data_IF_284186702308
#
_entry.id   IF_284186702308
#
_cell.length_a   1.000
_cell.length_b   1.000
_cell.length_c   1.000
_cell.angle_alpha   90.00
_cell.angle_beta   90.00
_cell.angle_gamma   90.00
#
_symmetry.space_group_name_H-M   'P 1'
#
loop_
_entity.id
_entity.type
_entity.pdbx_description
1 polymer ?
#
# COMPACT_ATOMS: atom_id res chain seq x y z
N UNK A 1 -69.47 20.01 13.21
CA UNK A 1 -68.18 19.81 13.04
C UNK A 1 -67.31 19.34 13.05
N UNK A 2 -67.02 18.48 12.29
CA UNK A 2 -65.65 17.13 12.41
C UNK A 2 -65.02 17.44 11.93
N UNK A 3 -63.23 17.79 12.51
CA UNK A 3 -62.35 18.22 12.46
C UNK A 3 -61.09 16.75 11.37
N UNK A 4 -61.43 16.51 10.64
CA UNK A 4 -60.37 15.68 10.36
C UNK A 4 -59.09 15.98 10.34
N UNK A 5 -58.31 15.24 11.15
CA UNK A 5 -56.30 15.51 11.06
C UNK A 5 -56.46 14.48 10.32
N UNK A 6 -55.42 14.90 9.04
CA UNK A 6 -54.70 14.71 8.05
C UNK A 6 -53.46 14.50 8.82
N UNK A 7 -53.27 13.31 9.49
CA UNK A 7 -51.50 12.76 9.47
C UNK A 7 -50.01 12.66 8.26
N UNK A 8 -50.03 13.77 7.68
CA UNK A 8 -48.70 13.70 6.81
C UNK A 8 -47.59 12.67 7.24
N UNK A 9 -47.24 11.75 7.08
CA UNK A 9 -46.01 10.93 7.67
C UNK A 9 -45.34 10.87 6.47
N UNK A 10 -44.14 12.15 7.00
CA UNK A 10 -42.73 12.49 5.81
C UNK A 10 -42.39 10.71 5.69
N UNK A 11 -42.45 10.30 4.68
CA UNK A 11 -41.26 8.87 4.40
C UNK A 11 -40.02 9.69 4.07
N UNK A 12 -39.11 9.56 5.02
CA UNK A 12 -37.65 10.38 4.81
C UNK A 12 -37.12 8.37 3.99
N UNK A 13 -37.09 8.49 2.68
CA UNK A 13 -36.11 7.39 1.89
C UNK A 13 -34.80 7.97 2.10
N UNK A 14 -34.23 7.15 3.13
CA UNK A 14 -32.61 7.19 3.13
C UNK A 14 -32.35 6.46 1.84
N UNK A 15 -31.47 7.59 0.38
CA UNK A 15 -31.04 6.80 -0.76
C UNK A 15 -29.63 5.95 0.55
N UNK A 16 -29.99 4.78 0.75
CA UNK A 16 -28.75 4.35 0.57
C UNK A 16 -27.94 4.27 -0.41
N UNK A 17 -26.70 5.40 -0.88
CA UNK A 17 -25.90 5.19 -1.72
C UNK A 17 -25.10 4.32 -1.33
N UNK A 18 -24.91 3.22 -2.38
CA UNK A 18 -23.75 1.58 -2.53
C UNK A 18 -22.58 2.77 -1.86
N UNK A 19 -21.85 2.41 -1.49
CA UNK A 19 -20.15 2.71 -1.09
C UNK A 19 -19.45 2.40 -2.08
N UNK A 20 -18.60 3.21 -2.42
CA UNK A 20 -17.63 2.74 -3.86
C UNK A 20 -16.53 1.77 -3.43
N UNK A 21 -16.58 0.34 -4.09
CA UNK A 21 -15.83 -0.30 -3.37
C UNK A 21 -14.00 0.56 -3.82
N UNK A 22 -13.91 1.76 -4.16
CA UNK A 22 -12.36 1.65 -4.27
C UNK A 22 -11.65 2.42 -3.36
N UNK A 23 -10.70 2.95 -3.69
CA UNK A 23 -10.20 4.13 -2.34
C UNK A 23 -10.57 5.46 -2.63
N UNK A 24 -10.73 5.67 -1.60
CA UNK A 24 -11.22 7.41 -1.77
C UNK A 24 -10.17 8.21 -1.68
N UNK A 25 -8.94 8.18 -0.80
CA UNK A 25 -8.17 8.92 -0.26
C UNK A 25 -6.55 7.96 -0.39
N UNK A 26 -5.58 9.33 -0.44
CA UNK A 26 -3.98 8.91 -0.30
C UNK A 26 -3.79 9.74 0.75
N UNK A 27 -2.87 9.12 1.72
CA UNK A 27 -2.40 10.21 2.86
C UNK A 27 -1.15 10.53 2.69
N UNK A 28 0.17 9.43 2.58
CA UNK A 28 1.26 9.77 1.91
C UNK A 28 1.64 9.18 0.59
N UNK A 29 2.58 9.72 0.43
CA UNK A 29 3.54 9.14 -1.05
C UNK A 29 4.52 9.55 -0.75
N UNK A 30 5.86 8.66 -0.62
CA UNK A 30 7.21 8.64 -0.90
C UNK A 30 7.85 7.31 -1.40
N UNK A 31 8.35 7.86 -2.67
CA UNK A 31 8.89 6.79 -3.31
C UNK A 31 10.15 6.52 -3.20
N UNK A 32 11.05 5.34 -3.13
CA UNK A 32 12.50 5.48 -3.12
C UNK A 32 12.64 5.89 -4.56
N UNK A 33 14.24 6.63 -4.59
CA UNK A 33 14.60 6.51 -6.10
C UNK A 33 14.62 5.57 -6.88
N UNK A 34 14.58 6.11 -8.38
CA UNK A 34 13.21 5.18 -9.43
C UNK A 34 13.65 5.74 -10.78
N UNK A 35 13.53 4.65 -11.91
CA UNK A 35 13.72 5.57 -13.15
C UNK A 35 12.39 5.31 -13.78
N UNK A 36 11.06 5.33 -12.96
CA UNK A 36 9.86 5.84 -13.45
C UNK A 36 9.69 7.31 -12.57
N UNK A 37 10.36 7.34 -11.24
CA UNK A 37 10.26 8.34 -10.21
C UNK A 37 10.23 9.77 -10.87
N UNK A 38 9.22 10.60 -10.89
CA UNK A 38 9.30 11.94 -11.00
C UNK A 38 8.50 12.43 -12.81
N UNK A 39 8.12 10.86 -13.00
CA UNK A 39 7.35 10.78 -14.39
C UNK A 39 6.11 10.25 -14.06
N UNK A 40 6.11 9.29 -12.61
CA UNK A 40 4.65 8.45 -12.58
C UNK A 40 3.90 8.46 -10.88
N UNK A 41 3.55 9.87 -10.35
CA UNK A 41 3.05 11.01 -11.63
C UNK A 41 4.32 11.96 -11.89
N UNK A 42 3.82 12.65 -12.68
CA UNK A 42 4.64 13.81 -13.12
C UNK A 42 5.33 14.64 -12.23
N UNK A 43 6.42 15.40 -12.16
CA UNK A 43 6.73 16.07 -11.38
C UNK A 43 6.63 17.93 -11.85
N UNK A 44 6.30 18.88 -11.34
CA UNK A 44 6.23 19.87 -11.96
C UNK A 44 7.44 20.88 -11.14
N UNK A 45 7.70 21.82 -11.99
CA UNK A 45 8.66 22.63 -10.70
C UNK A 45 7.92 23.16 -9.90
N UNK A 46 8.29 23.55 -8.53
CA UNK A 46 7.50 23.59 -7.26
C UNK A 46 7.04 22.82 -6.63
N UNK A 47 6.76 21.21 -7.30
CA UNK A 47 6.01 20.53 -6.56
C UNK A 47 6.31 20.32 -5.06
N UNK A 48 5.67 20.28 -3.73
CA UNK A 48 6.18 19.91 -2.72
C UNK A 48 5.47 18.69 -2.51
N UNK A 49 5.80 17.80 -1.41
CA UNK A 49 5.38 16.25 -0.92
C UNK A 49 3.25 16.07 -0.96
N UNK A 50 3.06 17.43 -0.56
CA UNK A 50 1.56 17.67 -0.55
C UNK A 50 1.10 17.56 -1.88
N UNK A 51 1.75 18.40 -2.72
CA UNK A 51 1.60 18.60 -4.13
C UNK A 51 1.52 17.08 -5.02
N UNK A 52 2.23 16.39 -4.76
CA UNK A 52 2.75 15.13 -5.04
C UNK A 52 2.24 14.17 -4.70
N UNK A 53 1.70 13.80 -3.31
CA UNK A 53 0.28 13.39 -2.65
C UNK A 53 -0.98 13.78 -3.58
N UNK A 54 -1.31 14.39 -3.74
CA UNK A 54 -2.60 14.77 -4.34
C UNK A 54 -2.31 14.38 -5.89
N UNK A 55 -1.18 14.41 -6.66
CA UNK A 55 -1.34 14.08 -7.79
C UNK A 55 -1.10 12.64 -7.91
N UNK A 56 -1.18 12.04 -6.95
CA UNK A 56 -1.24 10.26 -6.62
C UNK A 56 -2.71 10.13 -6.12
N UNK A 57 -3.43 11.01 -5.78
CA UNK A 57 -4.90 10.86 -5.41
C UNK A 57 -5.94 10.67 -6.53
N UNK A 58 -5.31 11.68 -7.24
CA UNK A 58 -5.67 12.13 -8.71
C UNK A 58 -5.67 10.57 -9.63
N UNK A 59 -4.69 10.22 -9.40
CA UNK A 59 -4.10 9.04 -10.45
C UNK A 59 -4.69 7.74 -9.80
N UNK A 60 -5.10 7.50 -8.79
CA UNK A 60 -5.49 6.15 -8.10
C UNK A 60 -6.32 6.15 -7.46
N UNK A 61 -6.79 7.18 -6.87
CA UNK A 61 -8.22 7.52 -6.02
C UNK A 61 -9.19 7.34 -6.98
N UNK A 62 -11.00 6.80 -6.46
CA UNK A 62 -12.09 6.80 -6.94
C UNK A 62 -11.99 5.97 -8.78
N UNK A 63 -11.25 4.69 -8.87
CA UNK A 63 -11.45 3.82 -9.79
C UNK A 63 -10.92 5.13 -10.98
N UNK A 64 -10.01 6.07 -10.98
CA UNK A 64 -9.78 7.05 -12.02
C UNK A 64 -8.24 6.14 -13.09
N UNK A 65 -8.07 4.86 -12.78
CA UNK A 65 -7.11 4.26 -13.92
C UNK A 65 -5.84 4.78 -14.02
N UNK A 66 -5.31 5.65 -13.12
CA UNK A 66 -3.67 6.47 -13.57
C UNK A 66 -2.93 5.36 -12.73
N UNK A 67 -1.70 5.06 -12.53
CA UNK A 67 -1.09 4.44 -12.28
C UNK A 67 0.58 5.66 -11.64
N UNK A 68 0.88 5.13 -10.48
CA UNK A 68 1.70 5.79 -9.99
C UNK A 68 2.97 4.38 -10.11
N UNK A 69 4.33 4.97 -9.39
CA UNK A 69 5.68 3.88 -8.89
C UNK A 69 5.79 4.32 -7.51
N UNK A 70 6.49 3.33 -7.24
CA UNK A 70 6.72 3.10 -6.02
C UNK A 70 8.60 3.68 -5.66
N UNK A 71 9.28 3.30 -7.37
CA UNK A 71 10.24 3.12 -7.47
C UNK A 71 11.30 2.06 -6.84
N UNK A 72 12.26 1.92 -6.21
CA UNK A 72 12.77 0.84 -5.68
C UNK A 72 12.51 0.58 -4.26
N UNK A 73 13.31 -0.35 -3.54
CA UNK A 73 12.76 -0.87 -2.46
C UNK A 73 12.40 -0.35 -1.32
N UNK A 74 11.41 -0.33 -0.58
CA UNK A 74 11.28 0.56 0.49
C UNK A 74 10.36 1.34 0.06
N UNK A 75 10.36 2.38 -0.98
CA UNK A 75 9.29 3.19 -1.66
C UNK A 75 8.04 2.86 -1.43
N UNK A 76 6.81 4.07 -0.84
CA UNK A 76 5.63 3.92 -0.41
C UNK A 76 4.93 4.81 -0.58
N UNK A 77 3.30 4.35 -0.45
CA UNK A 77 2.45 4.94 -0.89
C UNK A 77 1.52 4.55 0.19
N UNK A 78 0.21 5.26 0.98
CA UNK A 78 -0.39 4.96 2.13
C UNK A 78 -1.39 5.64 1.37
N UNK A 79 -2.78 4.90 1.37
CA UNK A 79 -3.84 5.05 1.18
C UNK A 79 -4.88 4.51 1.71
N UNK A 80 -6.54 4.82 1.83
CA UNK A 80 -7.42 4.18 2.16
C UNK A 80 -9.29 4.24 1.74
N UNK A 81 -10.08 3.67 2.25
CA UNK A 81 -11.63 3.62 1.93
C UNK A 81 -12.08 4.93 2.86
N UNK A 82 -13.24 4.86 2.52
CA UNK A 82 -13.88 5.85 3.34
C UNK A 82 -15.08 4.79 4.06
N UNK A 83 -15.06 3.70 4.28
CA UNK A 83 -15.53 3.07 5.09
C UNK A 83 -14.10 1.82 5.39
N UNK A 84 -14.55 0.81 6.05
CA UNK A 84 -14.40 -0.28 6.91
C UNK A 84 -14.54 -1.63 5.64
N UNK A 85 -13.54 -2.22 5.19
CA UNK A 85 -13.05 -3.37 4.59
C UNK A 85 -13.31 -4.50 5.12
N UNK A 86 -14.32 -5.46 5.78
CA UNK A 86 -14.67 -6.27 6.68
C UNK A 86 -13.65 -7.45 6.19
N UNK A 87 -13.41 -7.92 7.44
CA UNK A 87 -12.24 -9.13 7.55
C UNK A 87 -13.13 -10.13 7.46
N UNK A 88 -13.47 -10.76 6.12
CA UNK A 88 -14.29 -12.13 6.16
C UNK A 88 -13.84 -13.62 5.80
N UNK A 89 -14.28 -14.45 7.10
CA UNK A 89 -13.50 -15.50 7.17
C UNK A 89 -13.97 -16.28 6.21
N UNK A 90 -12.92 -17.41 5.68
CA UNK A 90 -12.66 -17.64 4.51
C UNK A 90 -13.14 -17.04 2.83
N UNK A 91 -12.80 -15.78 2.84
CA UNK A 91 -12.64 -14.74 1.53
C UNK A 91 -11.82 -14.57 1.54
N UNK A 92 -11.63 -13.47 0.22
CA UNK A 92 -10.68 -12.61 0.27
C UNK A 92 -11.27 -11.57 0.39
N UNK A 93 -10.64 -10.32 1.03
CA UNK A 93 -11.52 -9.14 1.52
C UNK A 93 -11.17 -7.81 0.44
N UNK A 94 -10.03 -7.44 -0.11
CA UNK A 94 -9.45 -6.57 -0.93
C UNK A 94 -8.36 -6.87 -2.40
N UNK A 95 -8.33 -6.02 -2.92
CA UNK A 95 -6.86 -6.58 -4.10
C UNK A 95 -6.85 -4.81 -4.39
N UNK A 96 -5.07 -4.89 -4.38
CA UNK A 96 -4.26 -3.67 -4.89
C UNK A 96 -4.25 -4.14 -6.49
N UNK A 97 -4.85 -3.10 -6.93
CA UNK A 97 -3.95 -2.93 -8.24
C UNK A 97 -3.03 -2.57 -8.72
N UNK A 98 -2.32 -3.33 -9.82
CA UNK A 98 -1.27 -3.09 -10.39
C UNK A 98 -0.99 -3.19 -11.35
N UNK A 99 0.27 -3.45 -12.17
CA UNK A 99 0.53 -3.80 -13.96
C UNK A 99 1.30 -5.08 -13.91
N UNK A 100 0.98 -6.30 -13.18
CA UNK A 100 1.86 -7.39 -13.71
C UNK A 100 1.27 -7.99 -14.67
N UNK A 101 2.10 -8.82 -15.10
CA UNK A 101 1.36 -9.41 -16.32
C UNK A 101 2.41 -10.53 -16.61
N UNK A 102 2.14 -11.66 -17.31
CA UNK A 102 3.09 -12.85 -17.56
C UNK A 102 3.42 -12.73 -18.65
N UNK A 103 4.36 -12.96 -18.73
CA UNK A 103 5.17 -13.45 -20.23
C UNK A 103 5.36 -14.89 -20.67
N UNK A 104 4.89 -16.06 -19.92
CA UNK A 104 5.77 -17.38 -19.98
C UNK A 104 4.63 -18.20 -19.52
N UNK A 105 2.88 -17.65 -20.09
CA UNK A 105 2.14 -18.18 -19.25
C UNK A 105 1.97 -20.24 -19.40
N UNK A 106 3.30 -20.85 -20.20
CA UNK A 106 3.23 -22.42 -20.41
C UNK A 106 4.17 -22.59 -19.54
N UNK A 107 4.83 -22.31 -18.65
CA UNK A 107 5.83 -22.54 -17.42
C UNK A 107 5.31 -22.90 -16.16
N UNK A 108 5.39 -23.59 -15.55
CA UNK A 108 5.12 -24.42 -14.36
C UNK A 108 5.38 -22.95 -13.42
N UNK A 109 6.45 -22.36 -13.33
CA UNK A 109 6.43 -20.89 -12.99
C UNK A 109 6.02 -19.88 -13.95
N UNK A 110 4.81 -18.98 -13.03
CA UNK A 110 4.25 -17.77 -13.71
C UNK A 110 4.92 -16.79 -13.28
N UNK A 111 5.48 -15.82 -14.64
CA UNK A 111 6.21 -15.12 -14.40
C UNK A 111 6.16 -14.38 -15.73
N UNK A 112 7.02 -12.64 -15.69
CA UNK A 112 6.70 -12.03 -16.62
C UNK A 112 7.51 -10.00 -16.06
N UNK A 113 6.08 -9.43 -15.96
CA UNK A 113 6.87 -8.31 -15.05
C UNK A 113 5.89 -8.39 -13.77
N UNK A 114 6.33 -9.39 -12.67
CA UNK A 114 5.96 -9.83 -11.45
C UNK A 114 6.82 -8.46 -10.15
N UNK A 115 6.29 -7.54 -9.81
CA UNK A 115 7.40 -6.65 -8.88
C UNK A 115 6.66 -6.22 -7.67
N UNK A 116 6.44 -7.47 -6.86
CA UNK A 116 6.04 -7.47 -5.43
C UNK A 116 6.36 -6.30 -4.62
N UNK A 117 5.31 -5.78 -4.49
CA UNK A 117 5.12 -5.08 -3.12
C UNK A 117 4.30 -5.79 -1.57
N UNK A 118 5.08 -5.15 -0.51
CA UNK A 118 4.74 -5.36 0.69
C UNK A 118 3.45 -4.99 0.75
N UNK A 119 1.95 -5.60 1.62
CA UNK A 119 1.29 -4.95 2.06
C UNK A 119 1.25 -5.00 3.66
N UNK A 120 0.79 -3.75 4.00
CA UNK A 120 0.54 -3.36 5.79
C UNK A 120 -0.92 -3.07 5.27
N UNK A 121 -1.45 -3.18 6.75
CA UNK A 121 -2.78 -2.57 6.75
C UNK A 121 -3.08 -2.03 8.26
N UNK A 122 -3.68 -1.05 8.26
CA UNK A 122 -4.15 -0.80 9.89
C UNK A 122 -6.24 -0.56 9.68
N UNK A 123 -5.78 -0.85 10.95
CA UNK A 123 -7.88 -0.65 11.50
C UNK A 123 -7.61 0.56 11.89
N UNK A 124 -8.44 1.60 11.88
CA UNK A 124 -8.86 2.82 12.38
C UNK A 124 -9.68 2.56 13.48
N UNK A 125 -9.02 2.46 15.01
CA UNK A 125 -9.04 2.02 16.25
C UNK A 125 -9.55 3.12 17.13
N UNK A 126 -9.10 4.20 16.61
CA UNK A 126 -9.73 5.64 17.41
C UNK A 126 -10.90 6.28 16.78
N UNK A 127 -11.10 5.99 15.48
CA UNK A 127 -11.71 6.35 14.92
C UNK A 127 -11.93 8.34 14.51
N UNK A 128 -10.64 8.65 14.04
CA UNK A 128 -10.03 10.03 13.83
C UNK A 128 -10.01 9.86 12.79
N UNK A 129 -10.64 8.56 11.45
CA UNK A 129 -10.00 8.35 10.01
C UNK A 129 -8.45 9.21 9.51
N UNK A 130 -7.50 8.75 10.76
CA UNK A 130 -6.63 9.43 9.91
C UNK A 130 -5.54 7.71 10.11
N UNK A 131 -4.52 7.73 9.52
CA UNK A 131 -3.35 6.18 9.54
C UNK A 131 -2.36 6.20 10.27
N UNK A 132 -2.68 6.93 11.92
CA UNK A 132 -2.60 6.76 12.63
C UNK A 132 -2.29 5.63 14.42
N UNK A 133 -3.16 4.60 13.86
CA UNK A 133 -2.85 3.42 14.65
C UNK A 133 -1.43 2.66 13.86
N UNK A 134 -1.88 1.21 14.57
CA UNK A 134 -1.19 0.02 14.28
C UNK A 134 -1.31 -0.44 13.23
N UNK A 135 0.07 -0.69 12.39
CA UNK A 135 0.20 -1.13 11.25
C UNK A 135 0.63 -2.76 11.37
N UNK A 136 -0.02 -3.47 10.46
CA UNK A 136 -0.08 -4.99 10.76
C UNK A 136 0.52 -5.54 8.90
N UNK A 137 1.99 -6.28 8.84
CA UNK A 137 1.80 -6.99 7.34
C UNK A 137 1.42 -7.92 7.13
N UNK A 138 1.05 -7.95 6.14
CA UNK A 138 0.36 -9.30 5.42
C UNK A 138 1.20 -10.12 5.05
N UNK A 139 1.12 -11.66 5.43
CA UNK A 139 2.15 -12.51 5.96
C UNK A 139 2.06 -12.90 4.63
N UNK A 140 2.64 -12.29 3.53
CA UNK A 140 2.31 -13.79 2.07
C UNK A 140 3.68 -14.63 1.86
N UNK A 141 3.43 -15.02 0.98
CA UNK A 141 4.28 -16.71 0.52
C UNK A 141 5.77 -16.46 1.04
N UNK A 142 6.33 -15.63 1.19
CA UNK A 142 7.66 -15.71 1.25
C UNK A 142 7.71 -15.61 2.66
N UNK A 143 6.60 -15.04 3.28
CA UNK A 143 6.76 -14.00 4.79
C UNK A 143 7.70 -14.67 6.06
N UNK A 144 8.29 -16.43 5.63
CA UNK A 144 8.97 -17.47 6.45
C UNK A 144 9.86 -17.64 5.66
N UNK A 145 10.19 -17.32 4.31
CA UNK A 145 11.65 -17.88 3.45
C UNK A 145 12.56 -16.74 4.02
N UNK A 146 13.70 -18.47 4.40
CA UNK A 146 14.95 -18.06 4.99
C UNK A 146 15.49 -16.57 4.25
N UNK A 147 15.52 -16.29 3.18
CA UNK A 147 15.96 -15.42 2.43
C UNK A 147 15.59 -13.87 2.83
N UNK A 148 13.95 -13.88 3.40
CA UNK A 148 13.82 -13.31 3.44
C UNK A 148 14.31 -12.19 5.04
N UNK A 149 14.00 -11.07 4.99
CA UNK A 149 15.40 -9.81 5.70
C UNK A 149 13.84 -9.38 6.24
N UNK A 150 13.68 -9.50 7.60
CA UNK A 150 12.54 -8.88 8.37
C UNK A 150 13.28 -7.38 9.28
N UNK A 151 13.29 -6.86 9.75
CA UNK A 151 13.75 -5.46 10.04
C UNK A 151 15.10 -4.80 8.52
N UNK A 152 14.88 -4.69 7.61
CA UNK A 152 15.15 -4.24 6.90
C UNK A 152 15.44 -3.21 6.35
N UNK A 153 16.56 -2.25 6.56
CA UNK A 153 16.86 -0.88 6.40
C UNK A 153 18.06 -0.55 5.40
N UNK A 154 17.36 0.50 4.42
CA UNK A 154 18.17 0.86 3.36
C UNK A 154 18.06 2.05 2.91
N UNK A 155 18.97 2.62 2.80
CA UNK A 155 19.59 4.12 2.60
C UNK A 155 19.83 4.36 1.22
N UNK A 156 18.84 5.56 0.36
CA UNK A 156 19.31 5.94 -0.79
C UNK A 156 20.26 7.04 -0.44
N UNK A 157 21.33 7.61 -1.24
CA UNK A 157 22.03 8.94 -1.60
C UNK A 157 21.52 9.48 -2.67
N UNK A 158 21.49 10.69 -2.58
CA UNK A 158 20.84 11.86 -3.45
C UNK A 158 22.30 11.53 -4.62
N UNK A 159 22.39 11.52 -6.04
CA UNK A 159 24.09 11.74 -6.48
C UNK A 159 24.20 13.71 -6.45
N UNK A 160 25.78 13.55 -5.81
CA UNK A 160 25.98 14.80 -6.12
C UNK A 160 25.67 15.73 -7.01
N UNK A 161 25.98 17.26 -7.04
CA UNK A 161 26.20 18.00 -8.42
C UNK A 161 27.39 17.80 -9.36
N UNK A 162 28.62 17.25 -8.65
CA UNK A 162 29.60 17.35 -9.55
C UNK A 162 29.79 15.20 -9.67
N UNK A 163 28.77 14.86 -9.48
CA UNK A 163 28.39 13.37 -10.14
C UNK A 163 28.96 13.27 -11.39
N UNK A 164 30.10 12.54 -11.95
CA UNK A 164 30.45 11.92 -13.19
C UNK A 164 30.15 10.35 -13.71
N UNK A 165 29.15 10.67 -14.32
CA UNK A 165 28.57 9.38 -15.13
C UNK A 165 29.28 8.10 -15.33
N UNK A 166 29.36 6.68 -14.50
CA UNK A 166 30.02 5.96 -15.18
C UNK A 166 29.09 5.10 -16.05
N UNK A 167 29.30 5.23 -17.48
CA UNK A 167 29.06 4.17 -18.35
C UNK A 167 29.82 3.01 -18.11
N UNK A 168 28.40 1.76 -18.51
CA UNK A 168 29.25 0.59 -18.65
C UNK A 168 30.08 -0.11 -19.63
N UNK A 169 31.29 -0.81 -19.22
CA UNK A 169 32.22 -0.96 -19.74
C UNK A 169 31.63 -2.46 -20.87
N UNK A 170 30.85 -2.58 -20.46
CA UNK A 170 29.96 -4.61 -20.80
C UNK A 170 28.74 -4.19 -21.46
N UNK A 171 27.64 -3.33 -21.57
CA UNK A 171 26.64 -3.13 -21.57
C UNK A 171 26.49 -1.46 -21.89
N UNK A 172 27.07 -0.51 -22.63
CA UNK A 172 27.41 0.95 -22.90
C UNK A 172 26.03 1.19 -23.81
N UNK A 173 25.42 0.41 -23.92
CA UNK A 173 23.83 0.59 -24.56
C UNK A 173 22.61 0.62 -24.11
N UNK A 174 23.36 0.44 -22.70
CA UNK A 174 21.72 -0.43 -21.70
C UNK A 174 21.94 0.76 -20.65
N UNK A 175 23.23 1.03 -20.14
CA UNK A 175 23.86 1.59 -18.45
C UNK A 175 24.77 2.85 -19.20
N UNK A 176 23.88 4.05 -19.21
CA UNK A 176 24.66 5.68 -18.79
C UNK A 176 25.16 6.06 -17.64
N UNK A 177 25.00 4.94 -16.78
CA UNK A 177 25.50 5.05 -15.55
C UNK A 177 25.44 4.28 -14.38
N UNK A 178 26.64 3.23 -14.05
CA UNK A 178 26.41 1.98 -12.87
C UNK A 178 26.70 2.62 -11.87
N UNK A 179 26.76 3.92 -11.40
CA UNK A 179 27.40 4.41 -10.24
C UNK A 179 25.99 5.58 -9.40
N UNK A 180 25.20 5.48 -10.35
CA UNK A 180 24.04 6.48 -10.49
C UNK A 180 23.45 6.52 -8.80
N UNK A 181 22.53 6.52 -8.05
CA UNK A 181 21.97 5.93 -6.91
C UNK A 181 22.86 5.35 -6.60
N UNK A 182 24.16 5.81 -5.19
CA UNK A 182 24.54 5.17 -4.01
C UNK A 182 23.35 4.83 -3.27
N UNK A 183 23.25 3.47 -2.78
CA UNK A 183 22.38 2.83 -1.29
C UNK A 183 23.16 1.79 -0.80
N UNK A 184 23.05 1.57 0.51
CA UNK A 184 23.45 1.73 1.80
C UNK A 184 22.22 0.66 2.73
N UNK A 185 22.42 -0.46 2.99
CA UNK A 185 21.90 -1.62 4.20
C UNK A 185 22.09 -1.41 5.28
N UNK A 186 21.26 -2.08 6.23
CA UNK A 186 21.69 -2.38 7.56
C UNK A 186 22.51 -4.30 7.65
N UNK A 187 22.93 -4.22 6.44
CA UNK A 187 23.53 -5.68 6.26
C UNK A 187 24.71 -5.89 6.17
N UNK A 188 25.02 -4.37 6.10
CA UNK A 188 26.73 -3.42 5.42
C UNK A 188 26.72 -3.94 4.20
N UNK A 189 25.71 -4.33 3.45
CA UNK A 189 25.89 -4.03 2.20
C UNK A 189 25.64 -2.60 1.55
N UNK A 190 26.67 -2.63 0.38
CA UNK A 190 26.40 -1.47 -0.47
C UNK A 190 26.28 -1.67 -2.04
N UNK A 191 25.80 -0.88 -2.68
CA UNK A 191 25.30 -0.88 -4.39
C UNK A 191 24.91 0.38 -4.98
N UNK A 192 24.98 0.39 -6.11
CA UNK A 192 24.27 1.28 -7.14
C UNK A 192 22.93 0.57 -7.72
N UNK A 193 22.18 1.69 -7.93
CA UNK A 193 21.05 1.48 -8.79
C UNK A 193 21.53 2.78 -10.05
N UNK A 194 21.57 1.59 -10.94
CA UNK A 194 22.18 2.43 -12.88
C UNK A 194 20.85 2.91 -13.32
N UNK A 195 21.67 3.91 -13.90
CA UNK A 195 20.90 4.78 -14.64
C UNK A 195 20.74 4.03 -16.18
N UNK A 196 19.84 3.96 -16.97
CA UNK A 196 19.71 3.28 -17.93
C UNK A 196 19.24 4.47 -19.57
N UNK A 197 20.02 4.45 -20.63
CA UNK A 197 19.48 5.08 -21.34
C UNK A 197 17.97 5.31 -21.91
N UNK A 198 17.26 4.67 -21.61
CA UNK A 198 15.95 5.13 -21.94
C UNK A 198 15.27 5.79 -21.06
N UNK A 199 15.70 6.08 -19.45
CA UNK A 199 15.10 6.88 -18.68
C UNK A 199 16.34 7.86 -18.02
N UNK A 200 16.47 9.21 -18.71
CA UNK A 200 16.81 9.53 -18.41
C UNK A 200 17.21 11.26 -17.62
N UNK A 201 15.99 10.69 -16.50
CA UNK A 201 15.45 11.97 -16.03
C UNK A 201 15.88 11.66 -14.51
N UNK A 202 16.03 12.39 -13.94
CA UNK A 202 16.64 12.19 -12.24
C UNK A 202 16.06 10.79 -11.93
N UNK A 203 16.29 9.81 -11.28
CA UNK A 203 15.47 9.13 -10.30
C UNK A 203 15.47 9.45 -9.14
N UNK A 204 16.03 10.28 -8.20
CA UNK A 204 15.88 10.75 -6.62
C UNK A 204 14.67 11.75 -6.91
N UNK A 205 14.02 11.92 -6.16
CA UNK A 205 12.72 12.60 -6.17
C UNK A 205 13.10 13.79 -5.87
N UNK A 206 12.12 14.57 -6.57
CA UNK A 206 13.06 16.27 -6.84
C UNK A 206 12.04 17.28 -5.68
N UNK A 207 10.90 16.72 -5.03
CA UNK A 207 10.61 17.65 -3.93
C UNK A 207 11.24 16.89 -3.11
N UNK A 208 12.05 16.22 -2.52
CA UNK A 208 12.30 15.74 -1.49
C UNK A 208 13.97 16.47 -1.60
N UNK A 209 14.04 17.23 0.15
CA UNK A 209 15.20 18.59 -0.03
C UNK A 209 16.73 17.14 0.67
N UNK A 210 16.15 16.62 1.14
CA UNK A 210 17.19 15.89 1.57
C UNK A 210 18.51 15.18 0.71
N UNK A 211 19.59 15.18 1.39
CA UNK A 211 20.65 14.50 0.58
C UNK A 211 20.55 12.77 0.76
N UNK A 212 19.78 12.32 1.47
CA UNK A 212 19.23 10.70 1.82
C UNK A 212 17.97 10.36 2.23
N UNK A 213 17.90 9.29 1.53
CA UNK A 213 16.18 8.91 2.32
C UNK A 213 16.40 7.26 2.89
N UNK A 214 15.58 7.32 4.11
CA UNK A 214 15.60 5.67 4.55
C UNK A 214 14.74 5.01 4.48
N UNK A 215 14.24 4.19 4.42
CA UNK A 215 13.41 3.08 4.53
C UNK A 215 13.42 1.78 5.54
N UNK A 216 12.61 1.46 5.81
CA UNK A 216 12.29 0.00 6.77
C UNK A 216 11.51 -0.48 6.71
N UNK A 217 11.49 -1.90 6.49
CA UNK A 217 10.27 -2.66 6.34
C UNK A 217 11.26 -4.60 6.18
N UNK A 218 10.24 -5.26 5.59
CA UNK A 218 10.56 -6.48 5.08
C UNK A 218 11.16 -6.56 3.57
N UNK A 219 12.04 -7.00 3.20
CA UNK A 219 13.16 -7.37 2.13
C UNK A 219 12.56 -8.73 1.65
N UNK A 220 12.17 -9.04 0.61
CA UNK A 220 11.90 -9.96 -0.36
C UNK A 220 13.10 -10.37 -0.65
N UNK A 221 12.89 -12.21 -1.17
CA UNK A 221 14.08 -12.55 -1.24
C UNK A 221 14.36 -11.66 -3.40
N UNK A 222 14.87 -12.19 -4.46
CA UNK A 222 15.23 -11.58 -5.75
C UNK A 222 14.30 -12.65 -6.09
N UNK A 223 13.73 -11.88 -7.24
CA UNK A 223 12.68 -12.85 -7.82
C UNK A 223 12.74 -13.00 -9.33
N UNK A 224 13.40 -12.43 -9.74
CA UNK A 224 13.95 -12.19 -11.35
C UNK A 224 15.29 -13.47 -11.71
N UNK A 225 14.85 -13.60 -12.88
CA UNK A 225 16.32 -14.95 -13.70
C UNK A 225 16.06 -14.08 -14.91
N UNK A 226 17.86 -14.02 -15.30
CA UNK A 226 17.96 -14.48 -17.01
C UNK A 226 17.57 -15.51 -17.45
N UNK A 227 16.46 -15.64 -18.11
CA UNK A 227 15.94 -16.71 -19.23
C UNK A 227 17.02 -17.18 -20.45
N UNK A 228 17.89 -16.22 -20.71
CA UNK A 228 18.73 -16.03 -21.86
C UNK A 228 19.93 -16.61 -21.71
N UNK A 229 20.40 -16.50 -20.38
CA UNK A 229 21.49 -16.68 -20.03
C UNK A 229 22.42 -15.87 -20.32
N UNK A 230 22.20 -14.49 -21.12
CA UNK A 230 22.95 -13.49 -21.56
C UNK A 230 22.92 -12.25 -21.89
N UNK A 231 22.05 -11.78 -20.78
CA UNK A 231 21.29 -10.73 -20.98
C UNK A 231 20.44 -10.31 -21.67
N UNK A 232 19.54 -11.28 -22.19
CA UNK A 232 18.32 -10.70 -23.46
C UNK A 232 17.45 -10.54 -23.31
N UNK A 233 17.00 -11.73 -22.29
CA UNK A 233 15.68 -11.85 -21.65
C UNK A 233 15.72 -12.11 -20.11
N UNK A 234 14.92 -11.08 -19.36
CA UNK A 234 14.75 -11.03 -18.26
C UNK A 234 12.93 -11.72 -17.74
N UNK A 235 13.37 -12.15 -16.89
CA UNK A 235 11.58 -12.54 -16.35
C UNK A 235 11.92 -12.55 -15.04
N UNK A 236 10.61 -12.08 -14.48
CA UNK A 236 10.53 -11.42 -12.86
C UNK A 236 9.34 -12.31 -12.50
N UNK A 237 9.47 -13.49 -11.76
CA UNK A 237 8.63 -14.53 -11.21
C UNK A 237 7.77 -13.84 -10.27
N UNK A 238 6.11 -14.52 -10.12
CA UNK A 238 5.96 -14.13 -8.89
C UNK A 238 5.93 -15.13 -7.76
N UNK A 239 5.43 -14.90 -7.08
CA UNK A 239 5.06 -15.41 -5.21
C UNK A 239 3.92 -15.66 -5.47
N UNK A 240 3.37 -16.79 -4.21
CA UNK A 240 2.47 -17.49 -4.65
C UNK A 240 1.43 -16.50 -4.50
N UNK A 241 1.24 -15.49 -2.84
CA UNK A 241 0.17 -14.85 -2.53
C UNK A 241 0.33 -13.64 -1.66
N UNK A 242 -0.12 -12.78 -1.54
CA UNK A 242 -0.12 -11.81 -0.19
C UNK A 242 0.75 -10.69 -0.76
N UNK A 243 1.26 -10.60 -1.95
CA UNK A 243 1.50 -9.48 -2.53
C UNK A 243 0.94 -8.40 -3.97
N UNK A 244 0.67 -7.03 -3.35
CA UNK A 244 0.62 -6.21 -4.62
C UNK A 244 1.62 -6.52 -5.56
N UNK A 245 1.31 -6.21 -7.06
CA UNK A 245 1.73 -5.61 -8.55
C UNK A 245 2.40 -7.08 -8.07
N UNK A 246 2.12 -8.80 -8.28
CA UNK A 246 2.61 -9.46 -8.10
C UNK A 246 2.12 -10.57 -8.69
N UNK A 247 0.83 -10.22 -9.07
CA UNK A 247 0.29 -11.06 -10.08
C UNK A 247 -1.07 -10.54 -10.52
N UNK A 248 -1.51 -10.39 -11.63
CA UNK A 248 -2.42 -9.79 -12.97
C UNK A 248 -3.72 -9.70 -12.58
N UNK A 249 -4.38 -8.37 -12.06
CA UNK A 249 -5.38 -7.97 -11.25
C UNK A 249 -6.58 -9.09 -11.40
N UNK A 250 -7.05 -9.63 -12.76
CA UNK A 250 -7.86 -11.14 -12.59
C UNK A 250 -7.47 -12.33 -12.08
N UNK A 251 -6.19 -11.85 -11.29
CA UNK A 251 -5.78 -13.66 -10.94
C UNK A 251 -6.08 -13.77 -9.81
N UNK A 252 -6.93 -14.25 -8.91
CA UNK A 252 -7.47 -14.89 -7.65
C UNK A 252 -6.24 -14.83 -6.99
N UNK A 253 -5.30 -15.18 -6.90
CA UNK A 253 -3.92 -14.90 -6.19
C UNK A 253 -3.47 -13.28 -5.70
N UNK A 254 -4.01 -12.38 -6.89
CA UNK A 254 -3.39 -11.34 -6.58
C UNK A 254 -4.82 -10.37 -5.20
N UNK A 255 -5.97 -11.75 -4.73
CA UNK A 255 -6.94 -10.79 -4.04
C UNK A 255 -5.97 -11.52 -2.45
N UNK A 256 -6.18 -10.81 -1.45
CA UNK A 256 -5.42 -10.35 -0.33
C UNK A 256 -6.53 -10.65 0.97
N UNK A 257 -6.27 -11.16 1.49
CA UNK A 257 -6.89 -11.84 2.86
C UNK A 257 -6.74 -11.34 4.11
N UNK A 258 -7.35 -10.41 4.72
CA UNK A 258 -6.76 -9.53 5.94
C UNK A 258 -6.46 -10.69 6.90
N UNK A 259 -7.12 -11.83 7.28
CA UNK A 259 -6.70 -12.86 8.07
C UNK A 259 -5.16 -13.39 8.10
N UNK A 260 -4.43 -13.03 6.83
CA UNK A 260 -2.80 -12.80 6.67
C UNK A 260 -2.18 -11.96 7.28
N UNK A 261 -2.86 -10.76 8.03
CA UNK A 261 -2.29 -9.77 8.65
C UNK A 261 -1.31 -10.71 10.21
N UNK A 262 -0.29 -10.01 10.28
CA UNK A 262 0.35 -10.47 11.38
C UNK A 262 0.56 -9.37 12.18
N UNK A 263 0.98 -9.72 13.47
CA UNK A 263 1.83 -8.50 14.36
C UNK A 263 3.26 -8.65 14.31
N UNK A 264 4.11 -7.49 15.10
CA UNK A 264 5.64 -7.33 14.66
C UNK A 264 6.25 -8.81 15.18
N UNK A 265 5.80 -9.46 16.25
CA UNK A 265 5.92 -10.85 16.84
C UNK A 265 5.66 -12.19 15.84
N UNK A 266 5.19 -11.68 14.29
CA UNK A 266 4.32 -12.77 13.80
C UNK A 266 3.26 -13.68 13.95
N UNK A 267 2.97 -13.23 15.37
CA UNK A 267 1.46 -13.49 15.52
C UNK A 267 0.33 -12.88 15.11
N UNK A 268 -0.73 -13.95 14.74
CA UNK A 268 -1.68 -13.11 13.90
C UNK A 268 -2.45 -12.21 14.72
N UNK A 269 -3.13 -10.92 13.89
CA UNK A 269 -3.24 -9.33 14.21
C UNK A 269 -5.09 -9.83 14.52
N UNK A 270 -5.97 -10.64 13.81
CA UNK A 270 -7.12 -10.73 14.30
C UNK A 270 -8.10 -9.58 13.95
N UNK A 271 -7.59 -8.80 12.77
CA UNK A 271 -8.48 -7.46 12.89
C UNK A 271 -9.81 -7.51 12.29
N UNK A 272 -10.78 -6.95 13.17
CA UNK A 272 -11.89 -6.74 12.29
C UNK A 272 -12.25 -6.08 10.50
N UNK A 273 -11.21 -5.49 10.10
CA UNK A 273 -11.37 -5.14 8.90
C UNK A 273 -10.00 -4.38 8.96
N UNK A 274 -10.25 -3.52 7.75
CA UNK A 274 -9.28 -2.31 7.60
C UNK A 274 -9.70 -1.11 7.30
N UNK A 275 -9.50 0.37 7.29
CA UNK A 275 -8.95 1.24 6.43
C UNK A 275 -8.87 1.55 6.08
N UNK A 276 -6.86 1.81 6.27
CA UNK A 276 -5.97 1.48 5.67
C UNK A 276 -4.96 0.93 4.98
N UNK A 277 -4.59 1.14 4.10
CA UNK A 277 -3.48 0.33 3.04
C UNK A 277 -2.01 1.28 3.05
N UNK A 278 -1.21 0.67 3.09
CA UNK A 278 0.24 0.85 2.81
C UNK A 278 1.22 -0.47 2.01
N UNK A 279 1.61 0.30 0.99
CA UNK A 279 2.76 -0.74 0.16
C UNK A 279 3.41 -0.22 -0.16
N UNK A 280 4.37 -0.75 -0.14
CA UNK A 280 5.97 -0.69 -0.35
C UNK A 280 6.35 -1.52 -1.44
N UNK A 281 7.38 -1.27 -2.21
CA UNK A 281 8.12 -2.04 -2.89
C UNK A 281 9.35 -3.25 -1.83
N UNK A 282 9.33 -4.21 -2.54
CA UNK A 282 9.44 -5.47 -1.27
C UNK A 282 11.12 -5.93 -2.05
N UNK A 283 11.40 -5.87 -2.75
CA UNK A 283 12.30 -6.37 -3.14
C UNK A 283 13.66 -5.35 -3.61
N UNK A 284 14.94 -5.97 -3.69
CA UNK A 284 16.32 -4.83 -3.67
C UNK A 284 16.48 -5.27 -4.67
N UNK A 285 16.33 -5.18 -5.93
CA UNK A 285 17.07 -5.96 -7.48
C UNK A 285 16.98 -5.02 -8.56
N UNK A 286 17.67 -5.46 -9.48
CA UNK A 286 17.73 -4.65 -10.77
C UNK A 286 17.93 -6.08 -11.56
N UNK A 287 16.85 -5.81 -12.11
CA UNK A 287 16.27 -6.86 -13.19
C UNK A 287 17.30 -6.55 -14.89
N UNK A 288 18.45 -6.38 -14.88
CA UNK A 288 19.23 -6.24 -16.16
C UNK A 288 19.05 -4.84 -16.48
N UNK A 289 18.70 -5.25 -18.11
CA UNK A 289 18.27 -4.00 -18.61
C UNK A 289 16.86 -3.55 -18.70
N UNK A 290 16.19 -4.33 -17.64
CA UNK A 290 14.72 -3.82 -17.17
C UNK A 290 15.02 -2.69 -16.44
N UNK A 291 15.82 -2.27 -15.51
CA UNK A 291 16.43 -1.37 -14.09
C UNK A 291 15.94 -1.75 -13.14
N UNK A 292 16.26 -1.03 -12.17
CA UNK A 292 15.53 -1.27 -10.66
C UNK A 292 14.02 -1.93 -10.95
N UNK A 293 13.58 -3.14 -10.15
CA UNK A 293 12.58 -3.31 -9.65
C UNK A 293 11.36 -2.19 -8.72
N UNK A 294 10.71 -1.79 -9.20
CA UNK A 294 9.61 -0.58 -8.84
C UNK A 294 7.82 -1.37 -8.94
N UNK A 295 7.31 -1.32 -7.91
CA UNK A 295 6.22 -1.46 -7.59
C UNK A 295 5.52 -0.42 -8.39
N UNK A 296 4.42 -1.18 -9.18
CA UNK A 296 3.13 0.08 -9.85
C UNK A 296 1.88 -0.15 -8.94
N UNK A 297 1.22 1.15 -8.71
CA UNK A 297 -0.15 1.30 -7.84
C UNK A 297 -1.27 1.79 -8.99
N UNK A 298 -2.25 1.40 -9.01
CA UNK A 298 -3.28 1.71 -9.84
C UNK A 298 -4.54 1.98 -9.12
N UNK A 299 -4.34 1.18 -8.08
CA UNK A 299 -5.23 2.01 -6.61
C UNK A 299 -5.49 0.33 -5.95
N UNK A 300 -7.10 0.85 -5.04
CA UNK A 300 -7.52 -1.09 -4.50
C UNK A 300 -9.06 -1.00 -4.30
N UNK A 301 -9.39 -2.04 -4.47
CA UNK A 301 -10.83 -2.59 -4.27
C UNK A 301 -10.84 -3.14 -3.13
N UNK A 302 -12.20 -2.75 -2.47
CA UNK A 302 -12.63 -3.49 -1.61
C UNK A 302 -13.64 -5.08 -2.21
N UNK A 303 -13.42 -6.23 -2.14
CA UNK A 303 -13.97 -7.17 -3.10
C UNK A 303 -15.52 -7.46 -2.92
N UNK A 304 -16.06 -6.73 -1.72
CA UNK A 304 -17.12 -7.03 -0.84
C UNK A 304 -18.06 -5.37 -0.41
N UNK A 305 -18.19 -4.38 -1.20
CA UNK A 305 -18.57 -3.01 -0.55
C UNK A 305 -20.02 -3.55 -0.13
N UNK A 306 -20.56 -4.35 -0.39
CA UNK A 306 -22.47 -4.67 -0.32
C UNK A 306 -22.23 -5.26 1.43
N UNK A 307 -21.26 -5.90 1.93
CA UNK A 307 -21.15 -6.46 3.44
C UNK A 307 -21.19 -5.24 4.50
N UNK A 308 -20.34 -4.29 4.11
CA UNK A 308 -20.70 -3.55 5.29
C UNK A 308 -21.92 -2.92 5.59
N UNK A 309 -22.65 -2.46 5.04
CA UNK A 309 -24.22 -1.78 5.08
C UNK A 309 -24.78 -3.13 6.10
N UNK A 310 -24.83 -3.97 6.88
CA UNK A 310 -25.51 -5.31 7.25
C UNK A 310 -24.69 -5.38 8.82
N UNK A 311 -23.18 -5.33 8.65
CA UNK A 311 -22.15 -5.60 9.51
C UNK A 311 -22.16 -4.31 10.49
N UNK A 312 -22.37 -2.81 10.02
CA UNK A 312 -22.06 -1.60 10.63
C UNK A 312 -23.62 -1.54 11.47
N UNK A 313 -24.74 -2.07 10.69
CA UNK A 313 -25.85 -1.90 11.49
C UNK A 313 -25.84 -2.84 13.04
N UNK A 314 -24.88 -4.31 13.20
CA UNK A 314 -24.82 -5.14 14.02
C UNK A 314 -23.36 -5.23 15.25
N UNK A 315 -22.72 -4.53 14.51
CA UNK A 315 -21.25 -4.86 15.20
C UNK A 315 -20.43 -3.24 16.15
N UNK A 316 -21.48 -2.12 15.75
CA UNK A 316 -20.51 -1.17 16.68
C UNK A 316 -21.70 -1.07 18.44
N UNK A 317 -20.76 -2.14 18.98
CA UNK A 317 -20.98 -1.27 20.62
C UNK A 317 -20.21 -0.59 20.32
N UNK A 318 -21.08 0.58 20.83
CA UNK A 318 -20.26 2.39 20.76
C UNK A 318 -19.37 1.89 22.14
N UNK A 319 -17.96 2.27 21.97
CA UNK A 319 -17.00 2.04 22.86
C UNK A 319 -17.17 2.80 24.13
N UNK A 320 -17.03 2.20 25.12
CA UNK A 320 -17.61 3.03 26.58
C UNK A 320 -16.46 4.05 26.49
N UNK A 321 -17.36 5.29 26.65
CA UNK A 321 -16.47 6.74 26.34
C UNK A 321 -17.02 7.32 27.85
N UNK A 322 -15.88 7.70 28.72
CA UNK A 322 -16.11 8.41 30.19
C UNK A 322 -16.79 9.73 30.02
N UNK A 323 -17.59 9.84 30.62
CA UNK A 323 -18.56 11.09 30.35
C UNK A 323 -18.94 11.65 32.06
N UNK A 324 -18.47 12.87 32.28
CA UNK A 324 -19.56 13.70 33.40
C UNK A 324 -20.21 14.21 33.03
N UNK A 325 -22.23 14.04 34.12
CA UNK A 325 -22.96 14.15 33.86
C UNK A 325 -23.33 14.85 35.10
N UNK A 326 -24.09 16.02 35.38
CA UNK A 326 -23.95 16.22 36.51
C UNK A 326 -22.96 16.38 37.54
N UNK A 327 -21.61 16.54 37.57
CA UNK A 327 -20.55 16.36 38.54
C UNK A 327 -20.16 14.97 38.74
N UNK A 328 -20.78 14.12 38.17
CA UNK A 328 -20.38 12.58 38.39
C UNK A 328 -19.82 12.08 37.06
N UNK A 329 -18.46 10.90 37.47
CA UNK A 329 -18.66 10.27 36.30
C UNK A 329 -19.40 8.92 35.71
N UNK A 330 -19.75 8.77 34.29
CA UNK A 330 -20.29 8.07 34.32
C UNK A 330 -19.65 6.99 32.98
N UNK A 331 -19.94 5.94 32.63
CA UNK A 331 -19.39 5.11 31.38
C UNK A 331 -20.57 5.09 30.33
N UNK A 332 -20.35 5.65 29.34
CA UNK A 332 -21.73 5.84 28.39
C UNK A 332 -21.46 4.96 27.07
N UNK A 333 -22.06 3.73 27.21
CA UNK A 333 -21.71 2.61 25.60
C UNK A 333 -23.57 2.88 24.77
N UNK A 334 -22.98 3.61 24.19
CA UNK A 334 -23.98 4.01 23.11
C UNK A 334 -25.76 4.02 23.35
N UNK A 335 -26.74 4.16 23.75
CA UNK A 335 -28.25 4.50 24.67
C UNK A 335 -27.65 4.07 26.23
N UNK A 336 -26.60 3.53 26.29
CA UNK A 336 -27.11 2.63 28.41
C UNK A 336 -26.04 3.63 28.75
N UNK A 337 -26.13 4.27 29.90
CA UNK A 337 -25.36 5.01 31.09
C UNK A 337 -25.04 3.81 32.09
N UNK A 338 -23.53 3.41 32.43
CA UNK A 338 -23.42 3.46 33.71
C UNK A 338 -23.01 3.73 34.73
N UNK A 339 -23.01 3.57 36.04
CA UNK A 339 -22.07 4.60 36.68
C UNK A 339 -20.20 3.49 36.67
N UNK A 340 -19.00 3.96 37.48
CA UNK A 340 -18.08 3.64 37.07
C UNK A 340 -18.24 2.11 38.04
N UNK A 341 -19.03 1.94 38.68
CA UNK A 341 -19.10 0.76 39.73
C UNK A 341 -19.81 -0.69 38.71
N UNK A 342 -20.34 -0.24 36.92
CA UNK A 342 -20.73 -1.10 36.33
C UNK A 342 -22.58 -1.45 36.44
N UNK A 343 -23.27 -0.42 36.95
CA UNK A 343 -24.75 -0.22 37.01
C UNK A 343 -25.15 0.49 36.05
N UNK A 344 -26.66 0.20 35.36
CA UNK A 344 -26.58 0.37 34.77
C UNK A 344 -27.65 1.62 35.58
N UNK A 345 -27.41 2.75 34.66
CA UNK A 345 -28.31 3.96 35.17
C UNK A 345 -29.45 3.85 34.58
N UNK A 346 -31.07 3.70 35.17
CA UNK A 346 -31.95 3.96 34.51
C UNK A 346 -32.75 5.17 34.14
N UNK A 347 -32.91 5.90 33.20
CA UNK A 347 -33.78 7.16 32.75
C UNK A 347 -35.57 6.75 33.56
#
# INVERSE_FOLDING_TARGET
>A
MKYLILTTQLFFATLLMAQSPYISRVWEYKPAPGQFVNTLPEYEDGDDAAAMCRKVEEAIANNNKGMITLGGWGGYVVFGFDHLVVNRTEAKDFLVLGNAFYSNQQTAKLGGSCEPGIVMVSYDANGNGIPDDEWYEIAGSEYTNPQTIHNYELTYYRPSEDHVATPSLVNPKTFTDTTYILWQDNQENKGYMNQLVYHKQPYYPLWIEDNSVTFNGTRLPDNYTDESGNGTYYVQYAYDYGYADNHPNNNEKAKIDIEWAVKADGTPANLPGIHFVKVYTGVNQQCGWLGETSTEIMGAEDLDPAFHTAVENVMMPSLPVKRFINGQLYIVQGTKIYTVTGLIVNK
#
